data_IF_759171013903
#
_entry.id   IF_759171013903
#
_cell.length_a   1.000
_cell.length_b   1.000
_cell.length_c   1.000
_cell.angle_alpha   90.00
_cell.angle_beta   90.00
_cell.angle_gamma   90.00
#
_symmetry.space_group_name_H-M   'P 1'
#
loop_
_entity.id
_entity.type
_entity.pdbx_description
1 polymer ?
#
# COMPACT_ATOMS: atom_id res chain seq x y z
N UNK A 1 6.66 -0.30 11.48
CA UNK A 1 6.69 -1.37 11.11
C UNK A 1 7.81 -1.81 9.71
N UNK A 2 8.12 -2.45 9.81
CA UNK A 2 9.00 -3.32 8.86
C UNK A 2 8.60 -4.21 8.00
N UNK A 3 8.22 -4.76 7.07
CA UNK A 3 7.94 -6.27 6.17
C UNK A 3 8.76 -6.37 5.15
N UNK A 4 9.77 -7.66 5.07
CA UNK A 4 10.29 -7.83 3.92
C UNK A 4 9.49 -8.77 3.19
N UNK A 5 8.96 -8.59 1.88
CA UNK A 5 7.91 -9.39 1.19
C UNK A 5 8.60 -10.69 0.35
N UNK A 6 8.05 -11.50 0.76
CA UNK A 6 8.35 -12.74 -0.37
C UNK A 6 7.31 -12.36 -1.51
N UNK A 7 6.26 -11.67 -1.69
CA UNK A 7 5.31 -11.46 -2.77
C UNK A 7 4.60 -9.72 -2.71
N UNK A 8 4.83 -9.47 -3.73
CA UNK A 8 4.64 -7.85 -3.22
C UNK A 8 3.16 -8.27 -5.15
N UNK A 9 1.99 -7.92 -4.58
CA UNK A 9 0.32 -8.32 -5.30
C UNK A 9 0.28 -6.93 -5.77
N UNK A 10 0.19 -6.70 -7.23
CA UNK A 10 -0.81 -5.52 -7.40
C UNK A 10 -1.84 -5.25 -8.39
N UNK A 11 -2.93 -5.10 -8.10
CA UNK A 11 -4.02 -4.94 -9.35
C UNK A 11 -4.30 -3.28 -9.56
N UNK A 12 -4.30 -2.64 -10.36
CA UNK A 12 -4.77 -1.17 -10.58
C UNK A 12 -5.91 -0.88 -10.65
N UNK A 13 -7.27 -2.28 -10.99
CA UNK A 13 -8.04 -2.36 -11.64
C UNK A 13 -8.56 -3.47 -11.32
N UNK A 14 -9.14 -4.13 -10.24
CA UNK A 14 -9.56 -5.40 -10.25
C UNK A 14 -10.98 -5.47 -10.66
N UNK A 15 -11.63 -6.23 -11.71
CA UNK A 15 -12.69 -6.07 -12.59
C UNK A 15 -13.74 -7.58 -12.09
N UNK A 16 -13.34 -7.99 -11.01
CA UNK A 16 -14.30 -8.67 -10.27
C UNK A 16 -14.92 -7.77 -8.77
N UNK A 17 -13.80 -6.83 -8.52
CA UNK A 17 -14.45 -6.45 -7.19
C UNK A 17 -14.57 -4.82 -7.45
N UNK A 18 -15.86 -4.59 -8.46
CA UNK A 18 -15.99 -3.19 -8.59
C UNK A 18 -15.20 -2.16 -9.26
N UNK A 19 -13.55 -2.69 -9.77
CA UNK A 19 -12.61 -2.00 -10.55
C UNK A 19 -12.01 -1.57 -9.24
N UNK A 20 -11.79 -2.36 -7.91
CA UNK A 20 -10.99 -1.88 -6.43
C UNK A 20 -9.40 -1.69 -7.64
N UNK A 21 -8.60 -0.68 -6.46
CA UNK A 21 -7.38 -0.65 -7.06
C UNK A 21 -6.75 -1.65 -5.51
N UNK A 22 -5.17 -2.74 -5.65
CA UNK A 22 -5.07 -3.42 -5.44
C UNK A 22 -3.54 -3.26 -4.81
N UNK A 23 -3.27 -2.92 -3.32
CA UNK A 23 -1.83 -3.17 -3.52
C UNK A 23 -1.88 -4.20 -2.22
N UNK A 24 -0.71 -5.56 -2.32
CA UNK A 24 -0.99 -6.57 -1.11
C UNK A 24 0.26 -7.29 -1.10
N UNK A 25 0.69 -7.28 0.37
CA UNK A 25 2.46 -7.89 0.68
C UNK A 25 2.06 -9.20 1.51
N UNK A 26 2.55 -9.82 1.40
CA UNK A 26 2.81 -11.15 1.86
C UNK A 26 4.56 -11.21 2.53
N UNK A 27 4.38 -10.84 3.96
CA UNK A 27 6.25 -10.93 4.45
C UNK A 27 6.35 -12.56 4.60
N UNK A 28 7.86 -12.56 4.41
CA UNK A 28 8.94 -13.70 5.20
C UNK A 28 8.34 -14.48 5.99
N UNK A 29 7.66 -13.50 7.44
CA UNK A 29 7.50 -13.96 8.42
C UNK A 29 5.92 -14.23 8.60
N UNK A 30 5.66 -14.44 7.38
CA UNK A 30 3.55 -14.85 7.61
C UNK A 30 3.09 -13.30 7.55
N UNK A 31 3.82 -11.66 8.05
CA UNK A 31 3.02 -10.77 7.92
C UNK A 31 1.96 -10.54 6.68
N UNK A 32 1.03 -10.02 7.02
CA UNK A 32 -0.10 -9.74 5.81
C UNK A 32 0.10 -8.05 6.00
N UNK A 33 0.40 -7.13 4.57
CA UNK A 33 -0.04 -5.68 4.58
C UNK A 33 -0.77 -5.45 3.40
N UNK A 34 -2.07 -4.85 2.95
CA UNK A 34 -2.52 -4.24 2.07
C UNK A 34 -2.80 -2.61 1.98
N UNK A 35 -2.45 -2.54 1.21
CA UNK A 35 -3.81 -0.75 0.40
C UNK A 35 -4.61 -1.55 -0.91
N UNK A 36 -5.71 -0.73 -0.39
CA UNK A 36 -7.21 -0.80 -1.17
C UNK A 36 -8.26 0.31 -1.19
N UNK A 37 -8.67 0.59 -2.65
CA UNK A 37 -9.34 1.30 -2.20
C UNK A 37 -10.38 1.28 -3.66
N UNK A 38 -11.38 1.48 -3.67
CA UNK A 38 -12.66 1.67 -4.79
C UNK A 38 -12.61 3.18 -5.46
N UNK A 39 -12.87 3.11 -6.76
CA UNK A 39 -12.82 3.73 -7.49
C UNK A 39 -13.40 4.94 -7.24
N UNK A 40 -14.53 5.15 -6.56
CA UNK A 40 -15.34 6.26 -6.07
C UNK A 40 -15.31 7.10 -4.76
N UNK A 41 -14.55 6.25 -3.70
CA UNK A 41 -14.00 6.62 -2.59
C UNK A 41 -13.04 7.31 -2.59
N UNK A 42 -13.26 8.29 -1.51
CA UNK A 42 -11.55 9.44 -1.53
C UNK A 42 -11.19 9.36 -0.07
N UNK A 43 -10.82 7.46 0.15
CA UNK A 43 -10.48 7.13 1.16
C UNK A 43 -8.92 5.91 0.90
N UNK A 44 -8.44 5.16 1.47
CA UNK A 44 -7.79 3.74 1.36
C UNK A 44 -7.88 2.90 2.39
N UNK A 45 -8.29 1.88 2.65
CA UNK A 45 -8.44 0.87 3.61
C UNK A 45 -7.08 0.31 3.81
N UNK A 46 -6.11 0.62 4.78
CA UNK A 46 -4.67 -0.07 5.43
C UNK A 46 -5.35 -1.45 5.95
N UNK A 47 -5.06 -2.46 5.51
CA UNK A 47 -5.12 -4.01 6.76
C UNK A 47 -3.65 -4.25 7.37
N UNK A 48 -3.27 -4.63 7.88
CA UNK A 48 -2.49 -5.01 8.63
C UNK A 48 -2.28 -6.54 9.71
N UNK A 49 -1.78 -7.54 9.30
CA UNK A 49 -1.79 -8.51 9.36
C UNK A 49 -3.47 -9.28 9.17
N UNK A 50 -4.39 -10.27 9.91
CA UNK A 50 -5.30 -10.99 9.32
C UNK A 50 -6.56 -10.47 10.09
N UNK A 51 -6.41 -9.67 10.86
CA UNK A 51 -7.77 -9.01 11.60
C UNK A 51 -7.79 -7.43 12.12
N UNK A 52 -6.61 -6.78 11.41
CA UNK A 52 -6.48 -4.88 12.03
C UNK A 52 -6.67 -4.55 10.46
N UNK A 53 -7.97 -3.57 10.30
CA UNK A 53 -7.80 -2.63 9.07
C UNK A 53 -8.73 -1.59 9.66
N UNK A 54 -8.19 -0.21 8.64
CA UNK A 54 -8.62 0.86 9.24
C UNK A 54 -8.40 2.01 7.71
N UNK A 55 -9.75 2.45 7.76
CA UNK A 55 -9.63 3.57 6.21
C UNK A 55 -9.15 4.91 7.05
N UNK A 56 -8.00 5.50 5.67
CA UNK A 56 -7.58 6.63 5.99
C UNK A 56 -7.84 7.49 5.02
N UNK A 57 -7.93 9.04 5.43
CA UNK A 57 -8.26 9.81 4.88
C UNK A 57 -6.87 10.75 3.94
N UNK A 58 -5.90 10.21 4.15
CA UNK A 58 -4.50 10.76 4.26
C UNK A 58 -3.65 9.81 4.65
N UNK A 59 -2.57 9.88 3.56
CA UNK A 59 -1.22 9.37 3.26
C UNK A 59 -0.40 9.59 3.01
N UNK A 60 0.95 9.18 3.31
CA UNK A 60 1.99 9.65 2.08
C UNK A 60 2.57 8.24 1.80
N UNK A 61 2.88 7.96 0.73
CA UNK A 61 3.64 6.63 -0.14
C UNK A 61 4.69 7.00 -1.38
N UNK A 62 5.65 6.88 -0.36
CA UNK A 62 7.11 5.98 -1.80
C UNK A 62 7.55 5.43 -1.82
N UNK A 63 7.55 5.27 -3.48
CA UNK A 63 8.24 3.86 -3.57
C UNK A 63 9.51 4.44 -4.57
N UNK A 64 10.21 3.40 -4.24
CA UNK A 64 11.76 3.57 -4.79
C UNK A 64 12.13 2.07 -5.03
N UNK A 65 13.18 1.56 -5.32
CA UNK A 65 13.70 -0.08 -6.66
C UNK A 65 13.49 -0.96 -5.51
N UNK A 66 13.61 -0.74 -4.54
CA UNK A 66 13.78 -2.18 -3.52
C UNK A 66 12.66 -1.27 -2.15
N UNK A 67 11.72 -0.82 -1.99
CA UNK A 67 11.30 -0.22 -0.89
C UNK A 67 9.68 0.54 -1.01
N UNK A 68 8.79 0.39 -0.90
CA UNK A 68 7.50 0.53 -0.47
C UNK A 68 7.52 1.77 0.78
N UNK A 69 7.44 2.70 0.97
CA UNK A 69 6.99 3.33 2.37
C UNK A 69 6.09 4.11 2.66
N UNK A 70 4.90 3.69 3.26
CA UNK A 70 3.72 4.49 3.89
C UNK A 70 3.47 4.69 4.68
N UNK A 71 3.39 6.34 5.10
CA UNK A 71 3.11 7.09 6.38
C UNK A 71 1.75 7.71 6.31
N UNK A 72 1.27 7.78 7.58
CA UNK A 72 0.08 7.78 8.25
C UNK A 72 -0.24 9.08 9.04
N UNK A 73 -0.80 9.55 9.32
CA UNK A 73 -1.59 10.27 10.58
C UNK A 73 -1.30 9.54 12.19
N UNK A 74 -0.54 9.97 13.13
CA UNK A 74 -0.78 9.68 13.93
C UNK A 74 -2.16 9.31 14.72
N UNK A 75 -3.14 9.80 14.34
CA UNK A 75 -4.84 9.43 14.70
C UNK A 75 -4.93 8.45 14.10
N UNK A 76 -4.66 7.89 13.16
CA UNK A 76 -5.19 6.55 12.50
C UNK A 76 -4.11 5.50 12.99
N UNK A 77 -2.54 6.17 13.10
CA UNK A 77 -1.69 5.25 13.80
C UNK A 77 -2.46 4.20 14.75
N UNK A 78 -3.01 5.20 15.69
CA UNK A 78 -3.88 4.51 16.77
C UNK A 78 -4.99 2.83 16.30
N UNK A 79 -5.25 3.22 15.41
CA UNK A 79 -6.40 1.98 14.91
C UNK A 79 -5.40 0.72 14.24
N UNK A 80 -4.04 1.22 13.91
CA UNK A 80 -2.93 0.20 13.24
C UNK A 80 -2.09 -0.17 14.04
N UNK A 81 -2.38 -0.16 14.79
CA UNK A 81 -1.37 -0.85 16.31
C UNK A 81 -0.27 0.12 16.64
N UNK A 82 -0.43 0.99 16.78
CA UNK A 82 0.38 2.49 16.95
C UNK A 82 1.30 2.61 15.76
N UNK A 83 1.37 2.00 14.48
CA UNK A 83 2.32 2.41 13.83
C UNK A 83 2.18 3.19 12.35
N UNK A 84 2.90 4.32 12.80
CA UNK A 84 2.59 5.71 11.55
C UNK A 84 3.39 5.30 10.36
N UNK A 85 3.98 4.55 10.22
CA UNK A 85 5.18 4.00 9.22
C UNK A 85 4.91 2.58 8.61
N UNK A 86 4.88 1.94 7.85
CA UNK A 86 4.93 0.66 6.99
C UNK A 86 6.17 0.60 6.07
N UNK A 87 7.11 0.19 6.36
CA UNK A 87 8.49 -0.01 5.57
C UNK A 87 7.99 -1.40 4.67
N UNK A 88 7.87 -1.65 3.13
CA UNK A 88 7.89 -2.71 2.82
C UNK A 88 9.02 -2.87 1.61
N UNK A 89 9.92 -3.91 2.12
CA UNK A 89 10.97 -4.17 1.41
C UNK A 89 11.12 -4.88 0.46
N UNK A 90 10.58 -5.07 -0.81
CA UNK A 90 10.72 -5.90 -2.02
C UNK A 90 11.56 -5.84 -2.85
N UNK A 91 11.77 -7.33 -3.87
CA UNK A 91 12.36 -7.70 -4.57
C UNK A 91 11.75 -7.71 -5.82
N UNK A 92 10.73 -6.84 -6.22
CA UNK A 92 10.40 -6.56 -7.57
C UNK A 92 10.85 -6.18 -8.53
N UNK A 93 11.04 -6.99 -9.95
CA UNK A 93 11.55 -7.01 -10.72
C UNK A 93 11.25 -5.38 -11.12
N UNK A 94 11.98 -4.49 -12.65
CA UNK A 94 12.11 -3.85 -12.78
C UNK A 94 11.20 -3.09 -13.90
N UNK A 95 11.15 -4.55 -14.15
CA UNK A 95 10.24 -4.51 -15.64
C UNK A 95 8.44 -4.26 -15.37
N UNK A 96 8.36 -4.46 -13.61
CA UNK A 96 7.28 -5.15 -12.81
C UNK A 96 6.92 -3.75 -12.10
N UNK A 97 7.74 -2.91 -11.79
CA UNK A 97 7.95 -1.52 -11.20
C UNK A 97 6.89 -0.57 -11.88
N UNK A 98 6.68 -0.82 -13.33
CA UNK A 98 5.83 0.26 -13.86
C UNK A 98 4.04 -0.14 -13.01
N UNK A 99 3.80 -1.45 -12.91
CA UNK A 99 2.63 -1.61 -12.90
C UNK A 99 1.97 -1.44 -11.40
N UNK A 100 2.91 -1.35 -10.40
CA UNK A 100 3.32 -1.17 -8.95
C UNK A 100 2.85 0.43 -8.92
N UNK A 101 3.69 1.55 -9.73
CA UNK A 101 3.40 2.55 -9.95
C UNK A 101 2.58 3.01 -10.13
N UNK A 102 1.79 2.33 -10.95
CA UNK A 102 0.23 2.48 -11.92
C UNK A 102 -0.51 2.07 -10.58
N UNK A 103 -0.94 1.22 -9.73
CA UNK A 103 -1.47 0.44 -9.15
C UNK A 103 -1.52 1.32 -7.85
N UNK A 104 -0.57 2.07 -7.07
CA UNK A 104 0.05 3.28 -6.21
C UNK A 104 -0.68 4.54 -6.71
N UNK A 105 -0.71 5.03 -7.69
CA UNK A 105 -0.62 6.05 -8.31
C UNK A 105 -2.30 6.57 -8.12
N UNK A 106 -3.34 5.29 -8.25
CA UNK A 106 -4.85 5.18 -8.70
C UNK A 106 -4.98 4.74 -7.41
N UNK A 107 -4.19 4.24 -5.88
CA UNK A 107 -4.62 4.08 -4.30
C UNK A 107 -4.72 5.80 -4.05
N UNK A 108 -3.78 6.46 -4.51
CA UNK A 108 -3.64 7.98 -3.79
C UNK A 108 -4.14 8.65 -4.22
N UNK A 109 -4.72 8.54 -5.45
CA UNK A 109 -5.11 9.99 -6.25
C UNK A 109 -6.62 10.73 -5.18
N UNK A 110 -6.62 11.71 -5.08
CA UNK A 110 -6.50 12.55 -4.07
C UNK A 110 -7.20 12.43 -2.65
N UNK A 111 -6.80 11.45 -1.96
CA UNK A 111 -6.12 10.73 -1.01
C UNK A 111 -4.80 11.43 -0.43
N UNK A 112 -3.99 11.00 -0.76
CA UNK A 112 -2.67 11.83 -0.18
C UNK A 112 -1.57 12.01 -1.21
N UNK A 113 -0.30 11.92 -1.02
CA UNK A 113 1.19 11.95 -1.63
C UNK A 113 1.60 10.95 -1.78
N UNK A 114 2.32 10.64 -3.10
CA UNK A 114 2.74 9.81 -3.63
C UNK A 114 4.11 10.35 -4.26
N UNK A 115 4.44 9.87 -4.19
CA UNK A 115 6.73 10.45 -4.45
C UNK A 115 6.82 9.16 -5.11
N UNK A 116 7.16 8.95 -6.51
CA UNK A 116 8.35 7.93 -7.06
C UNK A 116 9.93 8.52 -7.60
N UNK A 117 10.43 7.41 -6.62
CA UNK A 117 12.10 8.05 -6.41
C UNK A 117 12.94 6.95 -7.34
N UNK A 118 11.67 5.73 -8.12
CA UNK A 118 12.71 4.64 -9.16
C UNK A 118 13.36 5.26 -10.08
N UNK A 119 14.87 5.96 -9.92
CA UNK A 119 15.76 6.01 -10.62
C UNK A 119 15.46 5.39 -11.95
#
# INVERSE_FOLDING_TARGET
MQIKTAALIVNACDDEYDNMALLCCHGEGGDLFSLTRFPDENEVEITVGDDTSHTVSSLKVTLDAQRLLVQIDPADAAQLKGHEQFEIIHGTDADELAEVHRTLHIITTNVGEYVNSVD
#
